data_IF_554971716841
#
_entry.id   IF_554971716841
#
_cell.length_a   1.000
_cell.length_b   1.000
_cell.length_c   1.000
_cell.angle_alpha   90.00
_cell.angle_beta   90.00
_cell.angle_gamma   90.00
#
_symmetry.space_group_name_H-M   'P 1'
#
loop_
_entity.id
_entity.type
_entity.pdbx_description
1 polymer ?
#
# COMPACT_ATOMS: atom_id res chain seq x y z
N UNK A 1 -12.83 78.04 24.41
CA UNK A 1 -12.92 76.56 24.31
C UNK A 1 -12.78 76.45 22.81
N UNK A 2 -12.00 75.04 22.44
CA UNK A 2 -11.53 74.04 21.51
C UNK A 2 -10.59 74.87 20.36
N UNK A 3 -9.31 74.63 20.89
CA UNK A 3 -8.68 73.03 20.47
C UNK A 3 -8.96 72.53 19.22
N UNK A 4 -7.93 72.59 18.36
CA UNK A 4 -7.32 71.12 17.33
C UNK A 4 -6.40 71.53 16.72
N UNK A 5 -5.18 70.98 17.16
CA UNK A 5 -3.87 70.74 16.47
C UNK A 5 -4.29 69.55 15.83
N UNK A 6 -3.61 69.30 14.53
CA UNK A 6 -3.49 68.57 13.67
C UNK A 6 -2.18 67.84 13.32
N UNK A 7 -1.63 66.68 14.30
CA UNK A 7 -0.73 66.09 14.42
C UNK A 7 -0.65 65.11 12.85
N UNK A 8 0.79 65.52 12.15
CA UNK A 8 1.05 64.53 11.07
C UNK A 8 1.66 63.23 11.08
N UNK A 9 0.65 62.42 11.60
CA UNK A 9 1.75 60.98 12.05
C UNK A 9 2.41 60.06 10.52
N UNK A 10 3.28 59.99 10.45
CA UNK A 10 4.21 59.21 9.70
C UNK A 10 3.90 57.46 9.67
N UNK A 11 3.38 57.06 8.75
CA UNK A 11 3.46 55.68 8.58
C UNK A 11 4.45 55.18 8.49
N UNK A 12 5.12 54.31 8.86
CA UNK A 12 6.39 53.55 8.52
C UNK A 12 5.66 52.17 8.47
N UNK A 13 5.81 51.87 6.87
CA UNK A 13 5.44 50.98 5.92
C UNK A 13 6.44 49.51 6.86
N UNK A 14 6.02 48.68 7.62
CA UNK A 14 6.97 47.36 8.23
C UNK A 14 6.55 46.49 7.24
N UNK A 15 7.77 46.45 6.43
CA UNK A 15 7.64 45.13 5.39
C UNK A 15 7.89 44.19 5.84
N UNK A 16 7.06 43.17 6.36
CA UNK A 16 6.58 42.07 6.98
C UNK A 16 7.87 40.67 5.79
N UNK A 17 9.11 40.60 6.15
CA UNK A 17 9.71 39.67 5.52
C UNK A 17 9.18 38.04 5.77
N UNK A 18 8.43 37.95 4.59
CA UNK A 18 7.56 36.33 4.36
C UNK A 18 9.27 35.65 4.57
N UNK A 19 9.58 34.98 5.69
CA UNK A 19 10.66 33.92 6.02
C UNK A 19 10.27 32.79 6.14
N UNK A 20 9.33 32.43 5.26
CA UNK A 20 8.64 31.12 5.92
C UNK A 20 8.58 29.67 4.39
N UNK A 21 9.43 29.53 4.18
CA UNK A 21 9.98 28.84 3.33
C UNK A 21 11.28 28.11 3.26
N UNK A 22 11.94 28.28 3.90
CA UNK A 22 13.54 28.13 3.91
C UNK A 22 13.49 27.05 4.73
N UNK A 23 12.63 26.92 5.91
CA UNK A 23 13.10 25.85 6.85
C UNK A 23 12.48 24.34 6.26
N UNK A 24 11.12 24.41 5.65
CA UNK A 24 10.75 23.12 5.81
C UNK A 24 11.56 22.01 4.82
N UNK A 25 12.20 22.77 3.82
CA UNK A 25 13.01 22.03 3.04
C UNK A 25 14.24 21.28 3.60
N UNK A 26 14.75 22.02 4.60
CA UNK A 26 15.78 21.14 5.28
C UNK A 26 15.44 19.84 6.99
N UNK A 27 14.24 20.79 6.91
CA UNK A 27 13.55 19.75 8.05
C UNK A 27 13.80 18.33 8.18
N UNK A 28 14.36 17.52 8.90
CA UNK A 28 14.73 16.08 8.84
C UNK A 28 13.74 15.32 9.84
N UNK A 29 12.73 14.32 8.97
CA UNK A 29 11.90 13.65 9.37
C UNK A 29 12.16 12.54 9.92
N UNK A 30 11.70 11.67 11.00
CA UNK A 30 12.34 10.58 11.68
C UNK A 30 10.47 9.75 11.54
N UNK A 31 10.77 8.66 10.42
CA UNK A 31 9.66 7.82 10.55
C UNK A 31 9.45 6.85 10.90
N UNK A 32 8.53 6.49 11.70
CA UNK A 32 8.76 4.90 12.63
C UNK A 32 7.04 4.68 13.23
N UNK A 33 6.94 3.38 13.11
CA UNK A 33 5.76 3.07 14.16
C UNK A 33 6.19 2.97 15.19
N UNK A 34 4.93 3.66 15.85
CA UNK A 34 4.34 3.86 17.40
C UNK A 34 2.94 3.46 17.63
N UNK A 35 3.20 2.00 17.70
CA UNK A 35 1.78 1.00 17.71
C UNK A 35 1.23 0.86 19.97
N UNK A 36 0.33 1.03 20.33
CA UNK A 36 0.15 0.64 21.51
C UNK A 36 -0.29 -0.41 22.25
N UNK A 37 -0.16 -0.79 22.96
CA UNK A 37 -0.84 -2.25 23.34
C UNK A 37 -2.32 -1.98 23.13
N UNK A 38 -3.08 -3.09 22.62
CA UNK A 38 -4.41 -3.29 22.78
C UNK A 38 -5.30 -2.08 21.51
N UNK A 39 -3.72 -1.76 21.47
CA UNK A 39 -4.35 -0.65 19.91
C UNK A 39 -5.08 -1.81 18.88
N UNK A 40 -6.41 -1.56 17.90
CA UNK A 40 -6.54 -2.32 17.16
C UNK A 40 -6.56 -1.21 15.55
N UNK A 41 -6.06 -1.47 14.62
CA UNK A 41 -6.17 -0.82 13.36
C UNK A 41 -6.76 -1.54 12.79
N UNK A 42 -7.94 -0.77 11.92
CA UNK A 42 -8.90 -1.27 10.80
C UNK A 42 -8.22 -0.80 9.67
N UNK A 43 -8.32 -1.69 8.71
CA UNK A 43 -8.49 -1.20 7.08
C UNK A 43 -9.38 -2.02 6.35
N UNK A 44 -9.37 -1.18 5.42
CA UNK A 44 -10.16 -1.17 4.25
C UNK A 44 -9.38 -1.43 3.16
N UNK A 45 -9.45 -2.76 2.14
CA UNK A 45 -8.58 -2.59 1.23
C UNK A 45 -9.58 -2.36 0.10
N UNK A 46 -9.60 -1.95 -0.89
CA UNK A 46 -10.16 -2.26 -2.39
C UNK A 46 -9.09 -2.71 -4.07
N UNK A 47 -9.45 -4.25 -3.76
CA UNK A 47 -8.35 -4.27 -5.32
C UNK A 47 -9.65 -4.55 -6.50
N UNK A 48 -9.10 -3.96 -7.47
CA UNK A 48 -9.57 -3.82 -8.54
C UNK A 48 -8.59 -4.20 -9.46
N UNK A 49 -9.05 -5.66 -10.51
CA UNK A 49 -7.62 -5.97 -11.31
C UNK A 49 -8.71 -6.20 -12.68
N UNK A 50 -8.00 -5.82 -13.65
CA UNK A 50 -8.60 -6.31 -15.27
C UNK A 50 -6.95 -7.03 -16.13
N UNK A 51 -7.18 -8.28 -16.16
CA UNK A 51 -6.38 -9.20 -16.96
C UNK A 51 -6.72 -9.12 -18.49
N UNK A 52 -6.15 -8.97 -19.62
CA UNK A 52 -6.88 -9.46 -20.74
C UNK A 52 -5.67 -9.92 -21.86
N UNK A 53 -5.73 -10.91 -21.63
CA UNK A 53 -4.52 -12.06 -22.82
C UNK A 53 -5.25 -12.10 -24.12
N UNK A 54 -4.67 -12.07 -24.80
CA UNK A 54 -4.50 -12.59 -26.42
C UNK A 54 -3.49 -13.54 -26.98
N UNK A 55 -3.97 -14.73 -27.29
CA UNK A 55 -3.33 -15.82 -28.24
C UNK A 55 -3.90 -16.35 -29.48
N UNK A 56 -3.36 -16.07 -30.43
CA UNK A 56 -3.38 -16.71 -31.96
C UNK A 56 -4.40 -15.87 -32.14
N UNK A 57 -4.79 -14.82 -32.24
CA UNK A 57 -5.86 -14.01 -32.00
C UNK A 57 -6.93 -13.84 -31.72
N UNK A 58 -7.14 -14.93 -30.35
CA UNK A 58 -8.28 -15.05 -29.68
C UNK A 58 -7.93 -14.00 -28.00
N UNK A 59 -9.05 -13.50 -27.71
CA UNK A 59 -9.35 -12.35 -26.43
C UNK A 59 -9.31 -13.21 -25.21
N UNK A 60 -9.17 -13.14 -24.06
CA UNK A 60 -9.81 -13.89 -23.32
C UNK A 60 -9.30 -12.06 -22.20
N UNK A 61 -10.57 -11.76 -21.34
CA UNK A 61 -10.62 -11.08 -20.08
C UNK A 61 -10.95 -11.63 -19.47
N UNK A 62 -10.62 -11.09 -17.90
CA UNK A 62 -10.56 -11.70 -16.42
C UNK A 62 -10.84 -10.57 -16.07
N UNK A 63 -11.85 -10.29 -15.33
CA UNK A 63 -12.14 -8.93 -14.24
C UNK A 63 -12.16 -9.66 -12.40
N UNK A 64 -11.66 -9.25 -12.00
CA UNK A 64 -11.84 -9.15 -10.15
C UNK A 64 -11.74 -7.79 -9.53
N UNK A 65 -13.25 -7.63 -8.40
CA UNK A 65 -13.00 -6.35 -7.62
C UNK A 65 -13.30 -6.96 -6.31
N UNK A 66 -12.03 -6.62 -5.50
CA UNK A 66 -12.71 -7.69 -3.99
C UNK A 66 -12.32 -5.80 -2.91
N UNK A 67 -12.95 -6.24 -2.30
CA UNK A 67 -13.55 -5.43 -1.15
C UNK A 67 -13.08 -6.07 0.41
N UNK A 68 -12.23 -5.85 1.10
CA UNK A 68 -11.88 -6.30 2.29
C UNK A 68 -11.83 -5.25 3.44
N UNK A 69 -12.16 -5.75 4.44
CA UNK A 69 -12.26 -5.00 5.57
C UNK A 69 -11.03 -6.39 6.38
N UNK A 70 -9.88 -5.73 7.44
CA UNK A 70 -9.29 -6.40 8.21
C UNK A 70 -8.95 -5.27 9.34
N UNK A 71 -8.18 -6.16 10.25
CA UNK A 71 -7.56 -5.25 10.93
C UNK A 71 -6.22 -5.66 12.01
N UNK A 72 -5.50 -4.97 12.60
CA UNK A 72 -4.50 -5.70 13.80
C UNK A 72 -5.07 -5.55 14.82
N UNK A 73 -4.57 -6.40 15.32
CA UNK A 73 -4.86 -6.73 16.73
C UNK A 73 -3.33 -6.59 17.71
N UNK A 74 -3.13 -4.93 17.93
CA UNK A 74 -1.61 -5.19 18.98
C UNK A 74 -1.95 -5.95 20.70
N UNK A 75 -1.17 -7.12 20.16
CA UNK A 75 -1.18 -7.78 21.32
C UNK A 75 -0.15 -7.03 22.38
N UNK A 76 1.32 -6.76 22.15
CA UNK A 76 2.68 -5.88 22.74
C UNK A 76 3.71 -5.57 21.85
N UNK A 77 3.40 -4.09 22.49
CA UNK A 77 4.27 -2.71 21.83
C UNK A 77 5.43 -2.03 22.81
N UNK A 78 6.38 -2.83 22.84
CA UNK A 78 7.60 -2.65 23.54
C UNK A 78 8.50 -1.25 22.52
N UNK A 79 9.00 -0.55 23.27
CA UNK A 79 10.41 0.37 22.07
C UNK A 79 10.59 -0.05 21.01
N UNK A 80 11.49 -1.22 21.63
CA UNK A 80 11.91 -1.90 19.77
C UNK A 80 11.28 -3.04 19.26
N UNK A 81 9.87 -3.31 19.70
CA UNK A 81 9.64 -4.55 18.77
C UNK A 81 7.91 -4.27 19.13
N UNK A 82 6.93 -4.46 18.33
CA UNK A 82 5.55 -4.62 18.17
C UNK A 82 5.03 -5.32 17.48
N UNK A 83 4.07 -6.23 18.04
CA UNK A 83 3.51 -7.73 17.91
C UNK A 83 2.19 -7.74 17.53
N UNK A 84 1.57 -7.91 16.38
CA UNK A 84 0.22 -7.88 16.46
C UNK A 84 -0.74 -9.17 16.09
N UNK A 85 -1.75 -9.41 15.45
CA UNK A 85 -2.45 -10.52 15.20
C UNK A 85 -3.10 -9.88 13.95
N UNK A 86 -3.12 -10.81 12.63
CA UNK A 86 -3.99 -10.02 11.58
C UNK A 86 -4.68 -11.37 11.32
N UNK A 87 -5.73 -10.07 10.50
CA UNK A 87 -7.31 -10.66 10.87
C UNK A 87 -8.13 -10.20 9.52
N UNK A 88 -8.44 -11.11 8.72
CA UNK A 88 -9.50 -10.65 7.51
C UNK A 88 -11.41 -10.58 7.93
N UNK A 89 -11.78 -9.99 8.52
CA UNK A 89 -13.24 -9.56 9.19
C UNK A 89 -14.43 -9.77 7.95
N UNK A 90 -14.18 -9.42 6.73
CA UNK A 90 -15.12 -9.36 5.95
C UNK A 90 -14.49 -9.61 4.18
N UNK A 91 -15.30 -9.64 3.92
CA UNK A 91 -15.26 -9.78 1.64
C UNK A 91 -16.10 -9.53 1.18
N UNK A 92 -16.13 -8.83 0.17
CA UNK A 92 -16.91 -8.59 -1.10
C UNK A 92 -16.29 -8.70 -1.83
N UNK A 93 -16.61 -9.48 -3.14
CA UNK A 93 -16.03 -10.49 -4.33
C UNK A 93 -16.75 -10.57 -4.79
N UNK A 94 -16.43 -10.33 -6.17
CA UNK A 94 -16.78 -10.18 -7.74
C UNK A 94 -15.68 -11.12 -8.86
N UNK A 95 -16.05 -11.62 -9.54
CA UNK A 95 -14.75 -12.15 -10.54
C UNK A 95 -16.21 -12.50 -11.86
N UNK A 96 -15.13 -12.01 -12.84
CA UNK A 96 -16.14 -12.43 -14.44
C UNK A 96 -14.70 -12.71 -15.53
N UNK A 97 -14.83 -13.75 -16.18
CA UNK A 97 -14.16 -14.38 -17.16
C UNK A 97 -15.08 -14.25 -18.69
N UNK A 98 -14.41 -13.46 -19.66
CA UNK A 98 -14.69 -13.54 -20.79
C UNK A 98 -16.35 -12.82 -20.51
N UNK A 99 -17.30 -13.54 -21.59
CA UNK A 99 -18.80 -13.26 -21.61
C UNK A 99 -19.64 -13.78 -20.51
N UNK A 100 -18.74 -14.40 -19.98
CA UNK A 100 -19.44 -15.08 -18.59
C UNK A 100 -20.08 -14.45 -17.76
N UNK A 101 -20.97 -15.15 -16.93
CA UNK A 101 -21.44 -14.22 -16.11
C UNK A 101 -20.87 -13.95 -14.69
N UNK A 102 -20.79 -12.65 -14.20
CA UNK A 102 -20.10 -12.29 -13.12
C UNK A 102 -20.46 -13.01 -11.60
N UNK A 103 -19.84 -13.56 -11.16
CA UNK A 103 -19.57 -14.51 -9.80
C UNK A 103 -19.52 -13.21 -8.62
N UNK A 104 -20.57 -13.30 -7.91
CA UNK A 104 -20.80 -12.20 -6.79
C UNK A 104 -20.91 -13.18 -5.58
N UNK A 105 -20.76 -12.43 -4.21
CA UNK A 105 -20.65 -12.77 -3.18
C UNK A 105 -19.75 -12.11 -2.16
N UNK A 106 -20.39 -11.86 -1.10
CA UNK A 106 -20.16 -11.26 0.52
C UNK A 106 -20.57 -12.17 1.57
N UNK A 107 -19.07 -12.06 2.15
CA UNK A 107 -19.31 -13.10 3.20
C UNK A 107 -20.20 -12.43 4.74
N UNK A 108 -20.71 -11.13 4.43
CA UNK A 108 -22.10 -10.34 4.91
C UNK A 108 -23.31 -11.20 4.96
N UNK A 109 -23.35 -11.08 3.61
CA UNK A 109 -24.80 -11.97 2.72
C UNK A 109 -25.55 -12.87 3.78
N UNK A 110 -24.96 -13.62 4.49
CA UNK A 110 -25.35 -14.99 5.43
C UNK A 110 -25.73 -16.31 4.04
N UNK A 111 -25.17 -16.16 2.91
CA UNK A 111 -24.87 -17.22 1.47
C UNK A 111 -23.94 -17.72 1.82
N UNK A 112 -24.04 -19.31 1.24
CA UNK A 112 -22.82 -20.23 1.28
C UNK A 112 -21.78 -19.73 -0.26
N UNK A 113 -20.72 -19.68 0.18
CA UNK A 113 -19.74 -19.12 -0.73
C UNK A 113 -19.67 -20.07 -1.80
N UNK A 114 -19.73 -19.35 -3.05
CA UNK A 114 -18.99 -19.57 -4.34
C UNK A 114 -17.74 -20.96 -4.51
N UNK A 115 -17.69 -22.21 -4.59
CA UNK A 115 -16.41 -22.75 -4.65
C UNK A 115 -15.32 -21.86 -5.27
N UNK A 116 -14.93 -20.96 -5.93
CA UNK A 116 -14.13 -20.21 -6.62
C UNK A 116 -13.62 -19.64 -4.93
N UNK A 117 -14.36 -19.25 -4.02
CA UNK A 117 -14.00 -17.92 -3.06
C UNK A 117 -14.17 -19.02 -1.77
N UNK A 118 -13.94 -20.48 -1.69
CA UNK A 118 -14.45 -21.20 -1.01
C UNK A 118 -13.14 -21.34 0.59
N UNK A 119 -11.72 -21.00 -0.74
CA UNK A 119 -10.37 -21.17 0.41
C UNK A 119 -10.56 -19.70 1.16
N UNK A 120 -11.16 -18.94 0.67
CA UNK A 120 -10.95 -17.25 1.68
C UNK A 120 -12.25 -17.21 2.34
N UNK A 121 -13.13 -18.23 2.20
CA UNK A 121 -14.19 -18.32 3.69
C UNK A 121 -14.61 -19.19 4.27
N UNK A 122 -13.04 -19.66 4.33
CA UNK A 122 -12.55 -20.58 5.43
C UNK A 122 -11.85 -19.62 6.23
N UNK A 123 -11.48 -18.52 5.85
CA UNK A 123 -10.31 -17.69 6.84
C UNK A 123 -11.01 -16.61 7.33
N UNK A 124 -11.99 -16.30 6.69
CA UNK A 124 -12.80 -15.02 7.10
C UNK A 124 -12.83 -15.24 8.91
N UNK A 125 -12.56 -14.00 9.44
CA UNK A 125 -12.87 -13.85 11.41
C UNK A 125 -11.89 -14.82 12.06
N UNK A 126 -10.81 -15.49 11.18
CA UNK A 126 -9.58 -16.08 11.47
C UNK A 126 -8.26 -15.74 11.49
N UNK A 127 -7.50 -15.44 12.92
CA UNK A 127 -5.74 -15.43 12.88
C UNK A 127 -5.54 -15.99 11.20
N UNK A 128 -5.04 -15.09 10.62
CA UNK A 128 -4.15 -15.06 9.63
C UNK A 128 -2.42 -15.42 9.49
N UNK A 129 -2.21 -14.36 10.71
CA UNK A 129 -1.05 -14.62 10.65
C UNK A 129 -0.37 -13.87 12.35
N UNK A 130 0.10 -14.36 13.07
CA UNK A 130 0.82 -13.30 14.30
C UNK A 130 2.25 -12.48 13.56
N UNK A 131 2.49 -11.14 13.36
CA UNK A 131 3.62 -10.65 13.07
C UNK A 131 4.38 -9.67 13.86
N UNK A 132 5.44 -9.97 13.85
CA UNK A 132 6.61 -8.62 14.81
C UNK A 132 6.74 -8.02 14.12
N UNK A 133 6.99 -6.74 14.27
CA UNK A 133 8.27 -5.23 13.71
C UNK A 133 9.00 -4.77 14.42
N UNK A 134 9.86 -4.14 13.79
CA UNK A 134 10.61 -3.47 14.55
C UNK A 134 9.88 -2.01 14.42
N UNK A 135 10.16 -0.63 15.02
CA UNK A 135 10.32 0.57 14.65
C UNK A 135 9.91 1.07 13.10
N UNK A 136 10.44 0.47 12.45
CA UNK A 136 10.94 0.92 11.02
C UNK A 136 9.93 -0.23 10.31
N UNK A 137 8.91 -0.71 10.82
CA UNK A 137 8.24 -1.56 10.28
C UNK A 137 8.96 -2.82 9.67
N UNK A 138 9.71 -3.16 9.81
CA UNK A 138 10.68 -4.80 9.47
C UNK A 138 10.07 -5.60 9.92
N UNK A 139 9.18 -6.56 9.02
CA UNK A 139 8.97 -7.45 10.36
C UNK A 139 10.67 -8.46 10.20
N UNK A 140 10.37 -8.72 11.60
CA UNK A 140 11.46 -9.72 12.51
C UNK A 140 10.84 -10.78 12.98
N UNK A 141 9.43 -11.56 13.16
CA UNK A 141 8.63 -12.74 12.77
C UNK A 141 7.62 -12.29 12.55
N UNK A 142 7.05 -13.77 12.28
CA UNK A 142 5.86 -14.03 11.32
C UNK A 142 5.63 -15.47 11.72
N UNK A 143 4.55 -15.87 11.85
CA UNK A 143 4.08 -17.16 12.41
C UNK A 143 2.76 -17.19 11.71
N UNK A 144 2.58 -18.03 10.11
CA UNK A 144 1.56 -17.90 9.67
C UNK A 144 0.77 -19.05 10.27
N UNK A 145 -0.69 -19.08 10.53
CA UNK A 145 -1.76 -19.30 11.00
C UNK A 145 -2.44 -20.25 9.77
N UNK A 146 -2.84 -19.54 9.36
CA UNK A 146 -4.31 -19.65 7.87
C UNK A 146 -4.01 -19.01 6.77
N UNK A 147 -3.14 -18.85 5.43
CA UNK A 147 -3.11 -18.13 4.51
C UNK A 147 -2.38 -19.10 3.43
N UNK A 148 -2.53 -18.22 2.08
CA UNK A 148 -1.16 -18.43 0.94
C UNK A 148 0.20 -17.11 1.17
N UNK A 149 1.29 -17.75 0.47
CA UNK A 149 2.11 -16.72 0.64
C UNK A 149 2.13 -16.04 -0.91
N UNK A 150 1.35 -16.27 -1.68
CA UNK A 150 1.44 -15.32 -2.59
C UNK A 150 1.06 -13.91 -2.43
N UNK A 151 2.34 -13.20 -2.98
CA UNK A 151 2.16 -11.15 -2.82
C UNK A 151 1.65 -11.54 -4.63
N UNK A 152 1.25 -10.40 -4.31
CA UNK A 152 0.36 -9.71 -5.67
C UNK A 152 1.12 -8.49 -6.19
N UNK A 153 2.08 -8.09 -5.59
CA UNK A 153 2.83 -7.26 -5.51
C UNK A 153 2.24 -6.03 -4.41
N UNK A 154 1.55 -6.19 -3.77
CA UNK A 154 0.69 -5.28 -3.14
C UNK A 154 1.55 -4.95 -1.63
N UNK A 155 2.61 -6.06 -1.71
CA UNK A 155 3.92 -5.83 -0.24
C UNK A 155 3.49 -6.29 0.46
N UNK A 156 4.61 -6.22 1.71
CA UNK A 156 4.33 -6.46 3.27
C UNK A 156 3.18 -5.83 3.48
N UNK A 157 2.60 -6.41 5.04
CA UNK A 157 1.62 -5.67 5.90
C UNK A 157 2.29 -4.18 6.16
N UNK A 158 3.35 -4.27 6.83
CA UNK A 158 4.22 -3.43 7.08
C UNK A 158 4.41 -2.22 6.45
N UNK A 159 4.78 -1.06 6.48
CA UNK A 159 5.94 -0.39 5.77
C UNK A 159 7.43 -0.43 6.21
N UNK A 160 8.22 -0.82 5.28
CA UNK A 160 9.82 -0.62 5.95
C UNK A 160 10.59 0.71 5.60
N UNK A 161 10.34 1.43 7.21
CA UNK A 161 10.65 2.75 7.11
C UNK A 161 12.49 3.39 7.03
N UNK A 162 12.98 4.18 6.36
CA UNK A 162 14.10 4.77 6.74
C UNK A 162 14.61 4.34 8.13
N UNK A 163 16.10 3.80 8.05
CA UNK A 163 16.81 4.04 9.34
C UNK A 163 16.89 5.62 9.84
N UNK A 164 17.44 6.57 8.97
CA UNK A 164 17.32 7.82 9.78
C UNK A 164 16.65 8.84 9.59
N UNK A 165 16.63 9.98 9.94
CA UNK A 165 15.50 10.73 9.68
C UNK A 165 15.84 11.66 8.78
N UNK A 166 15.06 11.50 7.34
CA UNK A 166 15.29 12.16 5.88
C UNK A 166 14.29 13.90 5.85
N UNK A 167 14.97 14.09 5.01
CA UNK A 167 14.21 15.25 4.63
C UNK A 167 13.23 15.23 3.39
N UNK A 168 12.41 16.12 3.10
CA UNK A 168 11.63 16.24 2.12
C UNK A 168 12.65 15.89 0.48
N UNK A 169 12.03 14.86 -0.36
CA UNK A 169 12.65 14.89 -1.82
C UNK A 169 14.01 13.69 -1.65
N UNK A 170 14.00 12.77 -0.19
CA UNK A 170 14.89 11.86 -0.35
C UNK A 170 14.38 10.90 -0.24
N UNK A 171 14.94 9.83 -0.47
CA UNK A 171 14.69 8.30 -0.78
C UNK A 171 15.10 7.28 -0.13
N UNK A 172 14.51 5.92 -0.11
CA UNK A 172 15.51 4.89 0.34
C UNK A 172 14.61 3.97 -0.28
N UNK A 173 15.52 3.12 -0.50
CA UNK A 173 15.51 1.32 -1.34
C UNK A 173 14.62 0.63 -0.02
N UNK A 174 13.96 -0.55 -0.57
CA UNK A 174 13.53 -1.69 -0.15
C UNK A 174 13.83 -3.04 -1.10
N UNK A 175 14.66 -4.41 -0.81
CA UNK A 175 14.97 -4.75 -2.00
C UNK A 175 13.95 -6.16 -1.59
N UNK A 176 13.48 -6.90 -3.06
CA UNK A 176 12.86 -7.90 -3.17
C UNK A 176 13.28 -8.80 -3.92
N UNK A 177 13.07 -10.27 -3.68
CA UNK A 177 13.45 -10.85 -5.01
C UNK A 177 11.74 -11.26 -5.09
N UNK A 178 11.17 -11.63 -6.32
CA UNK A 178 10.27 -12.10 -7.52
C UNK A 178 10.54 -13.62 -7.96
N UNK A 179 10.04 -15.02 -7.53
CA UNK A 179 10.86 -15.85 -7.95
C UNK A 179 9.68 -16.61 -9.65
N UNK A 180 10.48 -16.25 -10.12
CA UNK A 180 9.80 -16.84 -11.63
C UNK A 180 10.30 -17.80 -12.61
N UNK A 181 9.18 -18.75 -13.24
CA UNK A 181 9.69 -19.76 -14.08
C UNK A 181 9.99 -19.43 -15.17
N UNK A 182 11.06 -19.74 -15.81
CA UNK A 182 10.94 -19.66 -17.69
C UNK A 182 10.80 -21.44 -18.14
N UNK A 183 10.38 -21.19 -19.29
CA UNK A 183 9.89 -21.93 -20.18
C UNK A 183 10.38 -23.49 -19.90
N UNK A 184 11.37 -23.51 -20.00
CA UNK A 184 11.97 -24.63 -19.54
C UNK A 184 11.84 -25.62 -17.82
N UNK A 185 10.80 -24.62 -16.95
CA UNK A 185 10.94 -25.26 -16.01
C UNK A 185 11.64 -24.55 -14.84
N UNK A 186 12.77 -24.19 -15.05
CA UNK A 186 14.10 -23.35 -14.20
C UNK A 186 13.03 -22.21 -13.13
N UNK A 187 13.26 -22.27 -11.98
CA UNK A 187 13.24 -20.79 -11.24
C UNK A 187 14.25 -20.13 -11.27
N UNK A 188 13.53 -18.69 -12.04
CA UNK A 188 14.18 -18.01 -11.96
C UNK A 188 14.56 -16.51 -11.28
N UNK A 189 15.23 -16.34 -9.87
CA UNK A 189 14.98 -15.05 -8.92
C UNK A 189 15.14 -13.70 -9.85
N UNK A 190 14.15 -12.86 -9.93
CA UNK A 190 13.84 -11.38 -10.08
C UNK A 190 14.47 -10.69 -9.04
N UNK A 191 15.11 -10.01 -9.05
CA UNK A 191 15.88 -9.00 -7.99
C UNK A 191 15.13 -7.73 -8.43
N UNK A 192 14.28 -7.17 -7.51
CA UNK A 192 13.60 -5.88 -8.25
C UNK A 192 13.28 -5.20 -6.05
N UNK A 193 13.75 -3.24 -6.39
CA UNK A 193 13.67 -2.77 -5.43
C UNK A 193 12.12 -2.27 -5.31
N UNK A 194 12.01 -1.66 -4.40
CA UNK A 194 11.09 -0.78 -3.82
C UNK A 194 11.61 0.54 -3.67
N UNK A 195 11.75 1.41 -4.39
CA UNK A 195 11.93 3.17 -4.14
C UNK A 195 11.35 3.84 -3.26
N UNK A 196 11.38 4.42 -2.45
CA UNK A 196 10.21 5.35 -1.65
C UNK A 196 10.95 6.91 -1.54
N UNK A 197 10.44 7.62 -1.88
CA UNK A 197 10.67 9.00 -1.63
C UNK A 197 9.48 9.94 -0.67
N UNK A 198 10.21 10.52 0.62
CA UNK A 198 9.04 11.42 1.33
C UNK A 198 8.70 12.66 0.56
N UNK A 199 7.78 12.90 -0.40
CA UNK A 199 7.78 13.61 -1.09
C UNK A 199 6.88 15.41 -0.64
N UNK A 200 6.21 14.95 0.90
CA UNK A 200 5.98 16.21 1.49
C UNK A 200 5.96 15.86 3.08
N UNK A 201 5.61 16.47 4.38
CA UNK A 201 5.06 16.39 5.29
C UNK A 201 3.83 17.60 5.56
N UNK A 202 2.85 17.27 6.02
CA UNK A 202 1.83 18.28 6.25
C UNK A 202 0.93 17.91 7.43
N UNK A 203 0.67 18.34 8.31
CA UNK A 203 -0.10 18.56 9.45
C UNK A 203 0.66 16.79 10.39
N UNK A 204 1.70 16.92 10.73
CA UNK A 204 2.10 15.51 10.97
C UNK A 204 1.85 14.52 10.04
N UNK A 205 1.49 14.60 9.09
CA UNK A 205 1.29 13.35 7.92
C UNK A 205 2.57 13.35 6.98
N UNK A 206 3.38 12.08 6.77
CA UNK A 206 4.06 12.15 5.36
C UNK A 206 3.23 11.68 4.49
N UNK A 207 3.52 12.28 2.97
CA UNK A 207 3.25 11.61 2.23
C UNK A 207 4.43 10.94 1.14
N UNK A 208 4.39 9.44 1.13
CA UNK A 208 5.60 9.01 0.04
C UNK A 208 5.03 8.75 -1.27
N UNK A 209 5.69 8.70 -2.02
CA UNK A 209 5.96 7.74 -3.01
C UNK A 209 6.61 6.42 -3.28
N UNK A 210 5.78 5.39 -3.80
CA UNK A 210 6.80 4.23 -3.85
C UNK A 210 6.73 3.46 -5.31
N UNK A 211 7.64 3.53 -5.69
CA UNK A 211 7.86 3.01 -7.34
C UNK A 211 9.05 1.27 -7.37
N UNK A 212 8.10 0.31 -7.71
CA UNK A 212 8.90 -1.08 -7.98
C UNK A 212 9.58 -0.68 -9.19
N UNK A 213 11.13 -1.24 -9.21
CA UNK A 213 12.05 -1.46 -10.29
C UNK A 213 12.44 -2.59 -9.97
N UNK A 214 12.78 -3.41 -11.15
CA UNK A 214 13.81 -4.18 -11.59
C UNK A 214 15.06 -4.16 -11.89
N UNK A 215 15.80 -4.56 -10.85
CA UNK A 215 17.28 -5.14 -11.03
C UNK A 215 18.28 -5.91 -11.89
N UNK A 216 17.44 -7.06 -11.95
CA UNK A 216 17.81 -8.23 -12.54
C UNK A 216 17.43 -8.26 -14.08
N UNK A 217 17.51 -7.85 -15.07
CA UNK A 217 17.72 -7.85 -16.54
C UNK A 217 17.12 -8.84 -17.14
N UNK A 218 15.31 -8.29 -17.78
CA UNK A 218 14.83 -9.65 -17.86
C UNK A 218 14.10 -9.64 -19.35
N UNK A 219 14.74 -10.48 -20.51
CA UNK A 219 15.30 -10.89 -21.80
C UNK A 219 13.86 -11.76 -22.05
N UNK A 220 13.35 -12.86 -21.23
CA UNK A 220 12.33 -13.52 -21.72
C UNK A 220 10.79 -12.37 -21.31
N UNK A 221 10.28 -12.87 -22.19
CA UNK A 221 8.54 -12.22 -21.94
C UNK A 221 7.86 -12.93 -21.23
N UNK A 222 8.03 -14.08 -21.50
CA UNK A 222 7.12 -15.54 -20.49
C UNK A 222 7.59 -15.17 -18.62
N UNK A 223 8.79 -14.30 -18.36
CA UNK A 223 9.32 -14.00 -17.07
C UNK A 223 8.78 -12.38 -17.00
N UNK A 224 9.26 -11.80 -18.19
CA UNK A 224 8.25 -10.42 -17.62
C UNK A 224 6.93 -10.25 -17.67
N UNK A 225 5.82 -11.81 -18.10
CA UNK A 225 4.61 -11.06 -17.76
C UNK A 225 4.16 -11.89 -16.45
N UNK A 226 5.14 -12.43 -15.60
CA UNK A 226 5.23 -12.81 -13.96
C UNK A 226 5.83 -11.71 -13.40
N UNK A 227 6.53 -10.80 -13.99
CA UNK A 227 7.27 -10.20 -12.71
C UNK A 227 6.29 -8.64 -12.78
N UNK A 228 5.69 -7.81 -14.47
CA UNK A 228 4.82 -7.00 -14.53
C UNK A 228 3.75 -6.83 -13.63
N UNK A 229 3.24 -8.00 -13.05
CA UNK A 229 1.92 -8.02 -12.26
C UNK A 229 2.44 -7.97 -10.76
N UNK A 230 3.54 -7.76 -10.28
CA UNK A 230 4.14 -7.76 -8.96
C UNK A 230 4.84 -6.02 -8.91
N UNK A 231 5.23 -5.16 -10.15
CA UNK A 231 5.71 -4.36 -10.58
C UNK A 231 4.82 -3.26 -10.16
N UNK A 232 4.31 -2.74 -8.50
CA UNK A 232 2.96 -1.53 -8.31
C UNK A 232 4.11 -0.16 -8.20
N UNK A 233 3.21 1.04 -8.58
CA UNK A 233 3.86 2.17 -7.94
C UNK A 233 2.32 2.86 -7.54
N UNK A 234 2.84 3.79 -6.84
CA UNK A 234 1.80 4.42 -6.03
C UNK A 234 2.15 5.62 -4.99
N UNK A 235 1.68 6.02 -3.95
CA UNK A 235 1.62 6.76 -3.09
C UNK A 235 0.92 6.49 -1.58
N UNK A 236 1.77 6.29 0.04
CA UNK A 236 1.25 6.43 0.83
C UNK A 236 1.46 7.40 1.80
N UNK A 237 0.22 7.10 2.61
CA UNK A 237 0.14 8.90 4.20
C UNK A 237 0.53 7.84 4.77
N UNK A 238 1.24 8.20 5.91
CA UNK A 238 2.03 7.78 6.81
C UNK A 238 1.46 9.32 8.65
N UNK A 239 1.11 8.94 8.86
CA UNK A 239 0.84 9.44 10.61
C UNK A 239 2.24 9.31 11.41
N UNK A 240 3.03 10.48 11.05
CA UNK A 240 4.42 10.26 11.83
C UNK A 240 3.73 10.66 13.36
N UNK A 241 2.62 11.22 13.61
CA UNK A 241 2.49 11.66 14.92
C UNK A 241 1.60 10.67 15.37
N UNK A 242 1.10 10.08 14.79
CA UNK A 242 0.08 8.76 15.58
C UNK A 242 1.21 7.00 15.47
N UNK A 243 1.88 7.41 14.64
CA UNK A 243 2.78 6.19 14.20
C UNK A 243 2.37 5.22 13.43
N UNK A 244 1.57 5.15 12.31
CA UNK A 244 1.07 4.18 11.38
C UNK A 244 0.35 4.56 9.99
N UNK A 245 0.05 3.93 9.41
CA UNK A 245 0.03 4.44 8.12
C UNK A 245 -1.81 4.59 8.20
N UNK A 246 -2.17 5.51 7.05
CA UNK A 246 -3.26 5.95 7.18
C UNK A 246 -4.07 5.94 5.53
N UNK A 247 -3.00 5.68 4.23
CA UNK A 247 -3.51 4.94 3.36
C UNK A 247 -2.37 4.68 2.46
N UNK A 248 -3.05 3.77 1.70
CA UNK A 248 -1.70 3.20 0.48
C UNK A 248 -2.67 3.27 -0.66
N UNK A 249 -2.17 3.49 -1.75
CA UNK A 249 -2.59 3.61 -3.28
C UNK A 249 -1.63 2.61 -4.25
N UNK A 250 -1.62 2.09 -4.52
CA UNK A 250 -0.94 1.33 -5.49
C UNK A 250 -1.88 0.84 -7.13
N UNK A 251 -0.77 1.22 -8.33
CA UNK A 251 -1.52 1.39 -9.46
C UNK A 251 -0.57 0.65 -10.33
N UNK A 252 -1.01 -0.57 -11.24
CA UNK A 252 -0.46 -1.38 -11.87
C UNK A 252 -1.01 -0.85 -13.20
N UNK A 253 -0.42 -0.79 -14.66
CA UNK A 253 -0.04 -0.66 -15.71
C UNK A 253 0.57 -0.99 -16.87
N UNK A 254 0.61 -2.21 -17.29
CA UNK A 254 1.63 -2.54 -18.01
C UNK A 254 0.97 -3.73 -18.75
N UNK A 255 1.98 -3.73 -20.24
CA UNK A 255 1.81 -4.71 -21.52
C UNK A 255 3.12 -5.47 -21.99
N UNK A 256 2.93 -6.72 -22.03
CA UNK A 256 3.98 -7.73 -22.19
C UNK A 256 3.45 -8.24 -23.67
N UNK A 257 4.26 -8.21 -24.78
CA UNK A 257 3.82 -8.78 -26.08
C UNK A 257 5.01 -9.76 -26.15
N UNK A 258 4.55 -11.18 -26.61
CA UNK A 258 5.06 -12.34 -26.76
C UNK A 258 5.52 -13.03 -25.85
N UNK A 259 4.33 -13.34 -24.98
CA UNK A 259 5.09 -13.77 -23.80
C UNK A 259 4.62 -15.10 -23.66
N UNK A 260 3.75 -15.93 -24.90
CA UNK A 260 3.54 -17.20 -25.07
C UNK A 260 3.66 -17.42 -26.47
N UNK A 261 4.99 -16.78 -27.13
CA UNK A 261 5.01 -16.60 -28.78
C UNK A 261 4.93 -15.37 -29.22
N UNK A 262 5.20 -15.27 -30.35
CA UNK A 262 4.98 -13.83 -31.16
C UNK A 262 3.64 -13.27 -31.42
N UNK A 263 2.75 -14.26 -31.21
CA UNK A 263 1.04 -13.31 -31.35
C UNK A 263 0.55 -13.53 -30.28
N UNK A 264 1.16 -13.51 -29.31
CA UNK A 264 0.89 -13.14 -27.56
C UNK A 264 0.73 -11.92 -27.10
N UNK A 265 -0.31 -11.44 -26.04
CA UNK A 265 -0.11 -10.06 -25.58
C UNK A 265 -0.84 -10.49 -24.13
N UNK A 266 -0.49 -9.97 -23.38
CA UNK A 266 -0.88 -9.52 -21.79
C UNK A 266 -0.68 -8.09 -21.21
N UNK A 267 -2.27 -7.66 -20.97
CA UNK A 267 -2.07 -6.41 -20.59
C UNK A 267 -2.57 -6.78 -19.02
N UNK A 268 -2.01 -6.06 -18.54
CA UNK A 268 -2.52 -5.85 -16.63
C UNK A 268 -2.57 -4.81 -16.12
N UNK A 269 -3.86 -4.37 -15.87
CA UNK A 269 -4.18 -3.05 -15.32
C UNK A 269 -4.77 -3.25 -13.90
N UNK A 270 -4.53 -2.56 -13.03
CA UNK A 270 -4.97 -2.75 -11.45
C UNK A 270 -4.99 -1.63 -10.80
N UNK A 271 -5.88 -1.52 -9.33
CA UNK A 271 -5.54 -0.18 -8.47
C UNK A 271 -6.13 -1.21 -7.33
N UNK A 272 -4.92 -0.84 -6.35
CA UNK A 272 -5.22 -1.40 -5.01
C UNK A 272 -5.31 -0.18 -4.25
N UNK A 273 -6.62 0.09 -3.03
CA UNK A 273 -6.35 0.70 -2.44
C UNK A 273 -6.71 0.64 -0.80
N UNK A 274 -5.68 1.21 -0.24
CA UNK A 274 -6.17 0.51 1.78
C UNK A 274 -5.87 1.67 2.32
N UNK A 275 -7.09 2.35 2.92
CA UNK A 275 -7.28 3.05 4.24
C UNK A 275 -7.72 2.24 5.31
N UNK A 276 -7.29 3.13 6.59
CA UNK A 276 -7.60 3.04 8.17
C UNK A 276 -8.86 3.58 8.32
N UNK A 277 -9.44 2.94 8.64
CA UNK A 277 -10.89 3.07 8.98
C UNK A 277 -10.78 3.45 10.40
N UNK A 278 -10.95 4.92 10.90
CA UNK A 278 -10.66 5.47 12.46
C UNK A 278 -12.34 5.05 13.21
N UNK A 279 -12.50 4.01 13.95
CA UNK A 279 -13.57 4.23 15.04
C UNK A 279 -13.64 5.07 16.20
N UNK A 280 -12.91 6.51 15.68
CA UNK A 280 -13.43 7.30 16.77
C UNK A 280 -14.10 8.45 16.64
N UNK A 281 -15.53 8.02 17.12
CA UNK A 281 -16.72 8.89 17.35
C UNK A 281 -15.63 10.38 18.24
N UNK A 282 -15.18 11.12 17.41
CA UNK A 282 -14.30 12.45 18.53
C UNK A 282 -16.08 13.26 19.13
N UNK A 283 -15.74 12.88 19.87
CA UNK A 283 -16.98 13.94 21.04
C UNK A 283 -15.91 15.21 21.14
N UNK A 284 -16.50 15.84 20.89
CA UNK A 284 -15.40 17.77 21.32
C UNK A 284 -16.07 17.90 22.39
N UNK A 285 -14.77 17.49 23.22
CA UNK A 285 -14.70 18.00 24.63
C UNK A 285 -15.05 19.57 24.16
N UNK A 286 -16.47 20.32 25.32
CA UNK A 286 -16.47 22.14 25.26
C UNK A 286 -15.40 22.14 26.68
#
# INVERSE_FOLDING_TARGET
>A
MDRFCLAVVFVIAAAANSANGADEESAKYLLRYSLADGQQLNYEVTHVAKTKTRLKGEEEVSQVHTISKRHWDVLKATGDEMTFDHVVDSVEMTQQQGDKEEIRWSSESGEEAPREFSKVAERIGKKLSTVSINPRGQETNREDNIGSKASLGMGSLSLALPEEAITIGSSWAIPREIQTRTEDGLVKPIKIRELYTLEGVKSGVATLSVKSEPLTPIDEESVRAQVVQQLSNGTIKFDIDAGHMISKELNWDETVVGFQGPNSMMEYRARMFERLIDNVVRTAKR
#
